data_IF_003116837227
#
_entry.id   IF_003116837227
#
_cell.length_a   1.000
_cell.length_b   1.000
_cell.length_c   1.000
_cell.angle_alpha   90.00
_cell.angle_beta   90.00
_cell.angle_gamma   90.00
#
_symmetry.space_group_name_H-M   'P 1'
#
loop_
_entity.id
_entity.type
_entity.pdbx_description
1 polymer ?
#
# COMPACT_ATOMS: atom_id res chain seq x y z
N UNK A 1 10.08 7.58 3.23
CA UNK A 1 9.48 7.85 4.94
C UNK A 1 8.29 8.33 4.47
N UNK A 2 7.64 8.46 5.60
CA UNK A 2 6.29 8.68 5.65
C UNK A 2 5.86 10.26 6.77
N UNK A 3 7.13 10.98 7.00
CA UNK A 3 7.35 11.92 7.99
C UNK A 3 7.66 13.34 6.90
N UNK A 4 7.42 14.26 7.65
CA UNK A 4 7.43 15.62 7.02
C UNK A 4 8.51 15.87 6.49
N UNK A 5 8.97 16.17 5.24
CA UNK A 5 10.48 16.56 5.12
C UNK A 5 11.37 17.88 5.99
N UNK A 6 10.32 19.14 6.73
CA UNK A 6 10.22 19.86 7.28
C UNK A 6 9.96 19.92 8.95
N UNK A 7 9.19 18.96 9.01
CA UNK A 7 8.76 18.77 10.71
C UNK A 7 8.69 17.03 11.09
N UNK A 8 10.08 16.69 11.95
CA UNK A 8 10.48 15.55 12.37
C UNK A 8 9.34 15.05 13.13
N UNK A 9 8.00 15.89 13.64
CA UNK A 9 7.11 14.93 14.68
C UNK A 9 5.45 15.00 13.78
N UNK A 10 5.83 15.21 12.56
CA UNK A 10 4.50 14.79 11.53
C UNK A 10 4.66 13.86 10.90
N UNK A 11 3.38 13.28 10.61
CA UNK A 11 3.63 11.73 9.42
C UNK A 11 2.21 12.26 8.75
N UNK A 12 2.38 11.78 7.65
CA UNK A 12 1.00 11.59 6.75
C UNK A 12 0.23 10.35 6.24
N UNK A 13 -0.25 9.92 6.02
CA UNK A 13 -1.00 8.59 5.49
C UNK A 13 -2.14 9.19 4.28
N UNK A 14 -1.95 8.52 3.17
CA UNK A 14 -3.49 8.49 2.37
C UNK A 14 -2.90 9.38 0.95
N UNK A 15 -3.86 9.70 0.61
CA UNK A 15 -4.47 10.52 -0.35
C UNK A 15 -3.85 11.95 -0.50
N UNK A 16 -3.40 12.30 0.72
CA UNK A 16 -3.01 13.46 0.47
C UNK A 16 -1.48 13.67 0.26
N UNK A 17 -0.77 12.87 0.61
CA UNK A 17 0.53 12.85 0.32
C UNK A 17 0.86 12.77 -1.00
N UNK A 18 1.93 13.37 -1.21
CA UNK A 18 3.05 13.14 -2.48
C UNK A 18 3.84 12.27 -2.51
N UNK A 19 3.33 11.24 -2.16
CA UNK A 19 3.67 9.85 -2.60
C UNK A 19 4.05 9.43 -3.75
N UNK A 20 4.66 8.81 -4.47
CA UNK A 20 4.82 8.58 -6.05
C UNK A 20 3.85 7.25 -6.20
N UNK A 21 3.24 6.71 -5.39
CA UNK A 21 2.72 5.47 -5.69
C UNK A 21 1.06 5.63 -6.28
N UNK A 22 0.28 4.56 -6.48
CA UNK A 22 -1.46 4.81 -6.56
C UNK A 22 -1.82 4.72 -5.53
N UNK A 23 -2.96 5.73 -5.53
CA UNK A 23 -3.68 6.58 -4.27
C UNK A 23 -4.72 5.43 -4.26
N UNK A 24 -4.95 4.07 -3.44
CA UNK A 24 -5.96 3.61 -3.15
C UNK A 24 -5.73 3.15 -1.44
N UNK A 25 -6.97 2.84 -1.09
CA UNK A 25 -6.61 1.88 0.03
C UNK A 25 -6.08 1.31 0.47
N UNK A 26 -5.63 0.23 0.02
CA UNK A 26 -4.51 -0.73 -0.03
C UNK A 26 -3.28 -0.28 0.32
N UNK A 27 -2.73 0.78 -0.28
CA UNK A 27 -1.68 1.48 -0.22
C UNK A 27 -2.10 2.67 1.32
N UNK A 28 -3.02 2.97 1.79
CA UNK A 28 -3.06 3.73 3.19
C UNK A 28 -3.20 2.74 4.28
N UNK A 29 -3.96 1.24 4.13
CA UNK A 29 -3.41 0.18 4.79
C UNK A 29 -1.55 0.19 5.17
N UNK A 30 -0.72 -0.08 3.83
CA UNK A 30 0.74 -0.57 4.07
C UNK A 30 1.88 0.87 4.71
N UNK A 31 0.49 2.13 4.41
CA UNK A 31 1.25 3.43 4.95
C UNK A 31 1.09 3.60 6.45
N UNK A 32 -0.01 2.85 6.99
CA UNK A 32 -0.42 2.76 8.31
C UNK A 32 0.37 1.86 9.17
N UNK A 33 1.04 0.44 8.73
CA UNK A 33 1.89 -0.21 9.15
C UNK A 33 3.59 0.35 9.39
N UNK A 34 3.23 1.42 8.11
CA UNK A 34 4.63 1.49 8.11
C UNK A 34 5.33 2.71 9.02
N UNK A 35 3.99 3.35 9.52
CA UNK A 35 3.86 4.75 10.65
C UNK A 35 3.66 4.05 11.96
N UNK A 36 3.24 3.05 12.13
CA UNK A 36 3.13 2.23 13.62
C UNK A 36 4.07 2.00 14.40
N UNK A 37 4.81 1.55 13.25
CA UNK A 37 6.70 0.80 13.21
C UNK A 37 7.23 1.94 13.79
N UNK A 38 7.46 3.23 13.16
CA UNK A 38 8.28 4.18 13.25
C UNK A 38 7.70 5.16 14.02
N UNK A 39 6.70 5.23 14.19
CA UNK A 39 5.79 6.53 15.38
C UNK A 39 6.63 5.89 16.87
N UNK A 40 6.86 5.06 17.49
CA UNK A 40 7.20 4.35 18.72
C UNK A 40 8.78 4.52 18.58
N UNK A 41 9.63 4.57 17.35
CA UNK A 41 11.19 4.62 17.52
C UNK A 41 11.42 6.33 17.51
N UNK A 42 10.03 6.76 16.96
CA UNK A 42 10.46 8.18 16.99
C UNK A 42 10.06 9.01 18.23
N UNK A 43 9.37 8.51 18.69
CA UNK A 43 8.75 9.12 20.55
C UNK A 43 9.89 8.84 21.50
N UNK A 44 10.88 7.82 20.85
CA UNK A 44 11.96 7.42 21.97
C UNK A 44 13.07 8.09 21.61
N UNK A 45 13.33 8.96 20.61
CA UNK A 45 14.34 9.34 19.56
C UNK A 45 15.14 8.97 18.99
N UNK A 46 14.80 7.52 18.59
CA UNK A 46 15.76 6.62 17.79
C UNK A 46 15.32 6.61 16.56
N UNK A 47 16.15 6.18 15.72
CA UNK A 47 16.33 5.58 14.21
C UNK A 47 14.66 4.79 13.93
N UNK A 48 14.25 5.18 12.85
CA UNK A 48 13.09 4.63 12.38
C UNK A 48 13.49 3.26 11.46
N UNK A 49 13.02 2.48 11.96
CA UNK A 49 12.96 1.00 11.10
C UNK A 49 12.71 0.93 10.02
N UNK A 50 11.34 1.36 9.49
CA UNK A 50 10.32 0.97 8.56
C UNK A 50 11.24 1.82 7.51
N UNK A 51 10.94 1.22 6.57
CA UNK A 51 10.57 2.59 5.03
C UNK A 51 9.55 1.45 4.24
N UNK A 52 8.48 2.55 3.95
CA UNK A 52 7.60 2.78 2.98
C UNK A 52 8.18 2.05 1.56
N UNK A 53 7.62 1.34 0.86
CA UNK A 53 8.64 0.77 -0.38
C UNK A 53 7.38 1.34 -1.74
N UNK A 54 6.27 1.81 -1.45
CA UNK A 54 5.26 2.13 -2.65
C UNK A 54 4.00 0.90 -2.59
N UNK A 55 4.44 0.55 -2.32
CA UNK A 55 3.08 -0.74 -2.06
C UNK A 55 1.47 0.38 -2.58
N UNK A 56 0.66 -0.44 -3.71
CA UNK A 56 -0.68 -0.18 -3.99
C UNK A 56 -0.97 -1.39 -4.43
N UNK A 57 -2.50 -1.69 -4.26
CA UNK A 57 -3.16 -2.59 -4.72
C UNK A 57 -4.08 -1.75 -5.33
N UNK A 58 -4.67 -2.27 -6.44
CA UNK A 58 -6.08 -2.34 -7.40
C UNK A 58 -6.89 -3.30 -7.89
N UNK A 59 -7.79 -3.79 -7.50
CA UNK A 59 -8.53 -4.83 -7.92
C UNK A 59 -9.37 -4.26 -9.31
N UNK A 60 -9.02 -4.64 -10.60
CA UNK A 60 -9.58 -4.23 -11.64
C UNK A 60 -10.89 -5.15 -11.65
N UNK A 61 -11.85 -4.83 -11.95
CA UNK A 61 -13.40 -5.69 -12.26
C UNK A 61 -13.25 -5.77 -13.70
N UNK A 62 -13.24 -7.06 -14.24
CA UNK A 62 -12.98 -7.04 -16.16
C UNK A 62 -14.05 -7.75 -16.39
N UNK A 63 -14.83 -8.08 -15.53
CA UNK A 63 -16.62 -8.62 -16.19
C UNK A 63 -17.27 -9.31 -14.84
N UNK A 64 -18.38 -9.23 -15.29
CA UNK A 64 -19.56 -9.51 -14.22
C UNK A 64 -19.28 -10.72 -13.12
N UNK A 65 -18.22 -11.61 -13.37
CA UNK A 65 -17.35 -12.63 -12.11
C UNK A 65 -16.18 -12.69 -12.42
N UNK A 66 -15.33 -11.60 -13.03
CA UNK A 66 -13.80 -11.75 -13.08
C UNK A 66 -13.24 -10.09 -12.06
N UNK A 67 -12.61 -10.82 -11.81
CA UNK A 67 -11.33 -9.57 -11.46
C UNK A 67 -9.72 -9.64 -11.47
N UNK A 68 -9.49 -8.86 -11.70
CA UNK A 68 -7.50 -8.52 -12.24
C UNK A 68 -6.96 -8.34 -10.22
N UNK A 69 -6.45 -8.94 -9.65
CA UNK A 69 -5.88 -8.21 -8.58
C UNK A 69 -4.87 -7.48 -9.05
N UNK A 70 -4.38 -6.31 -9.13
CA UNK A 70 -2.79 -5.94 -9.46
C UNK A 70 -2.23 -5.33 -8.30
N UNK A 71 -1.38 -5.52 -7.88
CA UNK A 71 -0.62 -5.32 -6.84
C UNK A 71 0.55 -4.84 -7.27
N UNK A 72 1.50 -3.71 -7.16
CA UNK A 72 2.87 -3.21 -7.40
C UNK A 72 3.40 -2.33 -6.70
N UNK A 73 4.57 -1.85 -6.80
CA UNK A 73 5.32 -0.59 -6.51
C UNK A 73 5.94 -0.18 -7.96
N UNK A 74 6.96 1.02 -7.56
CA UNK A 74 7.65 1.53 -9.11
C UNK A 74 8.52 0.79 -9.41
N UNK A 75 9.06 -0.87 -8.90
CA UNK A 75 9.58 -1.66 -9.63
C UNK A 75 9.20 -3.03 -10.06
N UNK A 76 7.70 -2.54 -9.98
CA UNK A 76 7.07 -3.74 -10.96
C UNK A 76 5.98 -4.27 -9.64
N UNK A 77 5.45 -5.89 -10.15
CA UNK A 77 4.62 -6.58 -9.61
C UNK A 77 5.23 -6.99 -8.04
N UNK A 78 3.45 -6.82 -7.25
CA UNK A 78 4.36 -7.13 -5.61
C UNK A 78 2.85 -7.81 -5.51
N UNK A 79 3.15 -9.68 -6.03
CA UNK A 79 1.77 -10.31 -5.82
C UNK A 79 1.61 -10.88 -4.48
N UNK A 80 0.66 -10.88 -3.39
CA UNK A 80 0.65 -11.42 -2.30
C UNK A 80 0.33 -13.20 -2.50
N UNK A 81 -0.45 -13.70 -3.51
CA UNK A 81 -0.72 -14.45 -3.75
C UNK A 81 0.04 -15.83 -4.43
N UNK A 82 0.57 -16.99 -4.29
CA UNK A 82 1.16 -17.85 -5.02
C UNK A 82 0.38 -18.28 -6.32
N UNK A 83 -0.13 -17.23 -7.20
CA UNK A 83 -1.36 -17.53 -8.33
C UNK A 83 -0.78 -16.35 -9.32
N UNK A 84 -0.96 -16.46 -10.75
CA UNK A 84 -0.82 -15.50 -12.06
C UNK A 84 -1.82 -14.33 -11.29
N UNK A 85 -1.64 -13.46 -10.75
CA UNK A 85 -2.88 -12.57 -10.59
C UNK A 85 -3.33 -11.45 -11.67
N UNK A 86 -2.55 -11.69 -12.46
CA UNK A 86 -2.78 -10.62 -13.81
C UNK A 86 -3.85 -11.30 -14.65
N UNK A 87 -3.89 -12.42 -14.49
CA UNK A 87 -5.08 -12.96 -14.87
C UNK A 87 -6.47 -12.89 -14.45
N UNK A 88 -7.45 -12.47 -14.93
CA UNK A 88 -8.74 -12.52 -14.26
C UNK A 88 -9.30 -13.84 -14.00
N UNK A 89 -9.56 -13.81 -12.88
CA UNK A 89 -10.08 -15.14 -12.03
C UNK A 89 -11.49 -14.41 -11.63
N UNK A 90 -12.45 -15.67 -10.85
CA UNK A 90 -13.57 -14.91 -9.61
C UNK A 90 -13.12 -15.06 -8.35
N UNK A 91 -11.83 -15.78 -7.85
CA UNK A 91 -11.33 -14.81 -6.83
C UNK A 91 -11.18 -13.71 -5.94
N UNK A 92 -10.21 -13.12 -7.22
CA UNK A 92 -10.10 -11.32 -7.18
C UNK A 92 -11.30 -10.94 -7.10
N UNK A 93 -12.33 -11.02 -7.69
CA UNK A 93 -13.76 -10.47 -7.51
C UNK A 93 -14.61 -11.16 -7.01
N UNK A 94 -14.59 -11.98 -5.64
CA UNK A 94 -14.55 -12.28 -4.54
C UNK A 94 -14.43 -11.42 -3.31
N UNK A 95 -13.00 -10.89 -3.75
CA UNK A 95 -12.76 -10.78 -2.52
C UNK A 95 -12.48 -8.89 -2.67
N UNK A 96 -12.98 -8.23 -3.83
CA UNK A 96 -13.40 -7.12 -3.69
C UNK A 96 -14.57 -6.86 -3.31
N UNK A 97 -15.61 -7.61 -3.62
CA UNK A 97 -17.14 -8.11 -3.24
C UNK A 97 -17.07 -7.73 -1.37
N UNK A 98 -16.49 -8.57 -0.80
CA UNK A 98 -16.67 -9.20 0.65
C UNK A 98 -14.87 -8.72 1.13
#
# INVERSE_FOLDING_TARGET
>A
MLMSKHFANVFAAGDCMNTPNAKTAAAVSSHLKTIEKNLGAAMEGKEMPAKYDGYASCPLIVGRHRGILAEFNSKGPMETFPINQAKGGFYAFLMKRY
#
